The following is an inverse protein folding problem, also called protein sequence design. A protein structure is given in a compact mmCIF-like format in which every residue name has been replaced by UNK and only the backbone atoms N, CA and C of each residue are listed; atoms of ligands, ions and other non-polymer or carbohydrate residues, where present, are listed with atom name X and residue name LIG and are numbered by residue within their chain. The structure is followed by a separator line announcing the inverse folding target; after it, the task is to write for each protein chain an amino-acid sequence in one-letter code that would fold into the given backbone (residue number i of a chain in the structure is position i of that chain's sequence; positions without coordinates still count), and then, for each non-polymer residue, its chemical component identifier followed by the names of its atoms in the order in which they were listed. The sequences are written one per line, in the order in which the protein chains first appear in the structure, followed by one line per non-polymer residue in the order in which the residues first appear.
data_IF_428452841067
#
_entry.id   IF_428452841067
#
_cell.length_a   1.000
_cell.length_b   1.000
_cell.length_c   1.000
_cell.angle_alpha   90.00
_cell.angle_beta   90.00
_cell.angle_gamma   90.00
#
_symmetry.space_group_name_H-M   'P 1'
#
loop_
_entity.id
_entity.type
_entity.pdbx_description
1 polymer ?
#
# COMPACT_ATOMS: atom_id res chain seq x y z
N UNK A 1 -53.00 45.05 -50.76
CA UNK A 1 -52.70 43.51 -49.93
C UNK A 1 -51.42 42.62 -50.63
N UNK A 2 -50.59 42.89 -50.03
CA UNK A 2 -49.65 41.72 -48.93
C UNK A 2 -48.81 41.17 -49.50
N UNK A 3 -47.82 41.21 -49.26
CA UNK A 3 -46.37 41.17 -48.94
C UNK A 3 -45.92 39.17 -48.89
N UNK A 4 -45.57 38.85 -49.78
CA UNK A 4 -44.11 37.81 -49.13
C UNK A 4 -43.15 37.80 -50.31
N UNK A 5 -42.00 38.42 -50.01
CA UNK A 5 -40.93 37.62 -50.86
C UNK A 5 -40.16 36.06 -50.53
N UNK A 6 -40.15 35.36 -51.43
CA UNK A 6 -39.09 33.85 -50.16
C UNK A 6 -37.97 34.39 -49.85
N UNK A 7 -37.93 33.68 -48.39
CA UNK A 7 -36.48 32.96 -47.54
C UNK A 7 -36.50 31.62 -47.23
N UNK A 8 -36.18 30.82 -47.59
CA UNK A 8 -35.86 29.10 -47.73
C UNK A 8 -35.13 29.49 -45.85
N UNK A 9 -35.50 28.71 -45.10
CA UNK A 9 -35.07 28.70 -43.89
C UNK A 9 -33.88 27.98 -43.50
N UNK A 10 -33.03 28.16 -43.10
CA UNK A 10 -31.94 27.08 -42.74
C UNK A 10 -32.04 25.70 -42.24
N UNK A 11 -31.88 24.50 -42.52
CA UNK A 11 -31.68 23.27 -41.76
C UNK A 11 -31.28 23.54 -39.98
N UNK A 12 -31.84 22.89 -39.37
CA UNK A 12 -31.41 23.51 -38.01
C UNK A 12 -30.38 22.91 -37.31
N UNK A 13 -29.26 23.36 -36.58
CA UNK A 13 -27.78 22.56 -36.27
C UNK A 13 -27.89 21.76 -35.61
N UNK A 14 -26.88 20.01 -35.46
CA UNK A 14 -26.83 19.18 -34.77
C UNK A 14 -27.31 19.88 -33.23
N UNK A 15 -28.10 18.64 -32.56
CA UNK A 15 -28.33 18.70 -31.20
C UNK A 15 -26.86 18.44 -30.40
N UNK A 16 -26.30 19.45 -29.71
CA UNK A 16 -25.56 19.04 -28.68
C UNK A 16 -26.13 18.51 -27.45
N UNK A 17 -25.43 17.46 -27.15
CA UNK A 17 -25.85 16.67 -26.13
C UNK A 17 -25.86 17.33 -24.71
N UNK A 18 -25.30 18.68 -24.57
CA UNK A 18 -25.96 19.78 -23.65
C UNK A 18 -27.50 20.51 -23.00
N UNK A 19 -27.58 20.07 -24.65
CA UNK A 19 -29.09 20.75 -24.94
C UNK A 19 -30.37 20.40 -24.13
N UNK A 20 -30.39 18.12 -24.13
CA UNK A 20 -30.58 17.71 -24.42
C UNK A 20 -31.00 17.55 -22.13
N UNK A 21 -30.33 18.11 -21.68
CA UNK A 21 -30.18 18.21 -20.07
C UNK A 21 -30.24 19.59 -19.55
N UNK A 22 -30.47 20.65 -20.47
CA UNK A 22 -31.33 22.13 -20.22
C UNK A 22 -32.43 21.59 -20.36
N UNK A 23 -33.62 20.92 -19.83
CA UNK A 23 -34.69 21.27 -20.57
C UNK A 23 -35.55 22.42 -20.54
N UNK A 24 -36.13 22.96 -21.79
CA UNK A 24 -36.53 24.18 -22.19
C UNK A 24 -37.54 25.17 -20.92
N UNK A 25 -37.51 25.74 -20.50
CA UNK A 25 -38.71 25.74 -19.38
C UNK A 25 -39.11 27.18 -20.37
N UNK A 26 -39.93 27.10 -21.14
CA UNK A 26 -41.07 28.07 -21.58
C UNK A 26 -42.26 28.14 -20.66
N UNK A 27 -42.05 29.07 -19.31
CA UNK A 27 -43.18 29.46 -18.55
C UNK A 27 -42.61 30.44 -17.70
N UNK A 28 -43.17 31.92 -17.95
CA UNK A 28 -42.79 33.10 -16.93
C UNK A 28 -43.05 32.18 -15.64
N UNK A 29 -41.73 32.66 -14.57
CA UNK A 29 -42.60 33.45 -13.01
C UNK A 29 -41.49 33.33 -12.66
N UNK A 30 -40.88 34.87 -12.25
CA UNK A 30 -40.01 35.60 -11.85
C UNK A 30 -40.51 34.48 -9.97
N UNK A 31 -39.31 33.72 -9.83
CA UNK A 31 -38.45 32.97 -8.65
C UNK A 31 -37.64 32.04 -9.08
N UNK A 32 -36.61 32.63 -10.41
CA UNK A 32 -35.50 31.93 -10.19
C UNK A 32 -34.30 31.93 -9.06
N UNK A 33 -34.45 31.56 -8.29
CA UNK A 33 -33.28 31.24 -6.91
C UNK A 33 -32.08 30.58 -8.01
N UNK A 34 -31.13 31.67 -8.07
CA UNK A 34 -30.04 31.31 -8.44
C UNK A 34 -28.86 30.63 -7.37
N UNK A 35 -29.22 29.18 -8.03
CA UNK A 35 -28.41 27.84 -7.27
C UNK A 35 -27.17 29.30 -7.26
N UNK A 36 -26.69 30.02 -6.52
CA UNK A 36 -24.83 30.62 -6.46
C UNK A 36 -24.37 28.74 -6.20
N UNK A 37 -23.70 28.29 -6.87
CA UNK A 37 -22.51 27.49 -6.48
C UNK A 37 -21.82 27.90 -5.15
N UNK A 38 -22.23 28.17 -4.17
CA UNK A 38 -21.11 29.38 -2.79
C UNK A 38 -19.62 28.39 -3.56
N UNK A 39 -19.29 29.48 -3.81
CA UNK A 39 -17.63 30.24 -3.57
C UNK A 39 -17.19 29.00 -2.75
N UNK A 40 -16.69 28.18 -2.85
CA UNK A 40 -15.99 27.05 -2.29
C UNK A 40 -14.61 26.24 -3.70
N UNK A 41 -14.72 26.85 -4.73
CA UNK A 41 -13.53 26.50 -5.57
C UNK A 41 -12.33 26.94 -5.45
N UNK A 42 -12.09 27.72 -5.01
CA UNK A 42 -11.06 28.54 -4.25
C UNK A 42 -9.98 27.89 -2.98
N UNK A 43 -10.71 27.25 -2.21
CA UNK A 43 -10.01 26.99 -0.77
C UNK A 43 -8.68 25.83 -1.06
N UNK A 44 -7.76 26.19 -0.77
CA UNK A 44 -6.39 24.90 -1.01
C UNK A 44 -6.65 23.77 -0.89
N UNK A 45 -7.75 23.25 0.52
CA UNK A 45 -8.12 22.03 0.26
C UNK A 45 -9.33 21.52 -0.92
N UNK A 46 -9.67 22.59 -1.49
CA UNK A 46 -10.57 21.61 -2.90
C UNK A 46 -9.75 21.47 -4.06
N UNK A 47 -8.93 22.33 -4.43
CA UNK A 47 -7.76 22.17 -5.14
C UNK A 47 -6.98 20.97 -4.95
N UNK A 48 -6.67 20.79 -3.38
CA UNK A 48 -5.74 19.58 -3.42
C UNK A 48 -6.98 18.18 -3.65
N UNK A 49 -8.20 18.60 -3.23
CA UNK A 49 -9.13 17.26 -3.25
C UNK A 49 -9.37 17.49 -4.70
N UNK A 50 -9.50 18.20 -6.02
CA UNK A 50 -9.69 17.77 -7.25
C UNK A 50 -8.31 17.56 -7.69
N UNK A 51 -7.35 17.84 -7.46
CA UNK A 51 -6.08 16.87 -8.08
C UNK A 51 -6.10 15.91 -7.09
N UNK A 52 -5.83 15.31 -5.92
CA UNK A 52 -5.46 13.73 -5.60
C UNK A 52 -6.88 13.01 -5.83
N UNK A 53 -8.15 13.35 -5.91
CA UNK A 53 -9.20 12.63 -5.48
C UNK A 53 -10.45 12.79 -6.97
N UNK A 54 -10.55 13.91 -7.35
CA UNK A 54 -11.32 14.28 -8.52
C UNK A 54 -10.60 14.13 -9.83
N UNK A 55 -9.69 14.51 -10.01
CA UNK A 55 -9.01 14.58 -11.81
C UNK A 55 -8.00 13.14 -11.85
N UNK A 56 -9.35 12.61 -12.53
CA UNK A 56 -9.14 11.08 -12.96
C UNK A 56 -7.41 11.01 -13.48
N UNK A 57 -7.00 11.41 -14.17
CA UNK A 57 -5.43 11.63 -14.77
C UNK A 57 -4.48 11.84 -13.77
N UNK A 58 -4.46 12.62 -12.47
CA UNK A 58 -3.89 12.98 -11.70
C UNK A 58 -3.75 12.15 -10.76
N UNK A 59 -5.11 11.53 -9.69
CA UNK A 59 -5.31 10.53 -9.07
C UNK A 59 -4.77 9.36 -9.34
N UNK A 60 -4.47 8.54 -10.82
CA UNK A 60 -3.98 7.64 -11.44
C UNK A 60 -2.56 7.22 -11.02
N UNK A 61 -2.29 8.78 -11.39
CA UNK A 61 -0.41 9.14 -11.40
C UNK A 61 0.06 8.71 -9.98
N UNK A 62 -0.81 9.52 -8.82
CA UNK A 62 -0.32 9.61 -7.70
C UNK A 62 -0.79 7.55 -7.09
N UNK A 63 -1.46 7.50 -7.48
CA UNK A 63 -1.37 6.03 -6.94
C UNK A 63 -0.85 4.84 -7.93
N UNK A 64 -0.03 5.34 -8.93
CA UNK A 64 0.75 4.77 -9.30
C UNK A 64 2.11 4.77 -8.90
N UNK A 65 2.58 5.81 -8.35
CA UNK A 65 3.73 6.79 -7.67
C UNK A 65 3.59 6.07 -6.27
N UNK A 66 2.68 5.68 -5.47
CA UNK A 66 2.51 4.92 -4.55
C UNK A 66 3.02 3.70 -4.06
N UNK A 67 2.07 3.08 -5.32
CA UNK A 67 2.75 1.48 -5.71
C UNK A 67 3.65 1.17 -6.27
N UNK A 68 4.67 2.36 -6.53
CA UNK A 68 5.85 1.56 -7.42
C UNK A 68 6.91 2.01 -5.75
N UNK A 69 6.35 2.88 -5.07
CA UNK A 69 7.36 3.04 -3.75
C UNK A 69 6.79 1.61 -2.80
N UNK A 70 6.25 1.53 -2.65
CA UNK A 70 5.44 0.25 -1.72
C UNK A 70 6.42 -1.35 -2.63
N UNK A 71 6.33 -1.01 -3.53
CA UNK A 71 7.39 -2.42 -4.22
C UNK A 71 8.23 -1.73 -3.95
N UNK A 72 9.05 -0.75 -4.11
CA UNK A 72 10.56 -0.58 -4.09
C UNK A 72 10.95 -0.28 -2.32
N UNK A 73 9.80 -0.81 -1.59
CA UNK A 73 10.13 -1.05 -0.21
C UNK A 73 10.76 -2.34 -0.23
N UNK A 74 9.18 -3.58 -0.20
CA UNK A 74 9.92 -4.67 -0.78
C UNK A 74 11.12 -4.94 -1.36
N UNK A 75 11.20 -4.58 -2.40
CA UNK A 75 12.27 -4.83 -2.99
C UNK A 75 13.80 -4.25 -2.12
N UNK A 76 14.00 -3.33 -1.31
CA UNK A 76 14.25 -2.82 -0.50
C UNK A 76 14.63 -3.80 0.98
N UNK A 77 13.71 -4.18 0.67
CA UNK A 77 13.86 -5.65 2.41
C UNK A 77 14.39 -6.73 1.48
N UNK A 78 13.86 -7.17 0.16
CA UNK A 78 14.80 -8.70 -0.14
C UNK A 78 16.28 -8.20 0.12
N UNK A 79 16.81 -7.09 -0.57
CA UNK A 79 18.15 -6.58 -0.60
C UNK A 79 19.08 -6.13 0.54
N UNK A 80 18.04 -6.31 1.58
CA UNK A 80 18.60 -5.97 3.10
C UNK A 80 18.86 -7.42 3.38
N UNK A 81 17.58 -8.31 3.15
CA UNK A 81 18.21 -9.46 3.47
C UNK A 81 19.31 -10.49 2.74
N UNK A 82 19.00 -10.07 1.71
CA UNK A 82 20.53 -10.64 1.00
C UNK A 82 22.06 -10.01 1.45
N UNK A 83 22.13 -8.88 1.75
CA UNK A 83 23.10 -8.39 2.20
C UNK A 83 23.52 -8.30 3.99
N UNK A 84 22.86 -9.18 4.38
CA UNK A 84 22.91 -9.29 5.69
C UNK A 84 24.06 -10.45 6.16
N UNK A 85 25.18 -9.89 6.60
CA UNK A 85 26.10 -10.63 6.88
C UNK A 85 26.08 -11.61 8.53
N UNK A 86 25.81 -12.72 8.97
CA UNK A 86 25.37 -13.01 10.26
C UNK A 86 26.79 -13.05 11.11
N UNK A 87 27.97 -13.12 10.64
CA UNK A 87 29.21 -13.17 10.64
C UNK A 87 29.51 -11.75 11.79
N UNK A 88 28.83 -10.37 11.39
CA UNK A 88 29.02 -9.56 11.95
C UNK A 88 28.81 -8.85 13.45
N UNK A 89 28.22 -9.80 13.83
CA UNK A 89 27.44 -10.12 15.29
C UNK A 89 26.36 -8.84 15.48
N UNK A 90 25.27 -8.89 16.41
CA UNK A 90 23.84 -8.44 16.82
C UNK A 90 24.24 -7.40 18.00
N UNK A 91 23.62 -6.72 17.49
CA UNK A 91 23.64 -5.24 18.71
C UNK A 91 23.02 -4.12 18.11
N UNK A 92 22.64 -2.72 19.00
CA UNK A 92 21.89 -1.73 19.27
C UNK A 92 23.21 -0.70 18.15
N UNK A 93 23.07 -0.12 17.56
CA UNK A 93 23.75 1.24 16.91
C UNK A 93 24.79 1.84 17.74
N UNK A 94 26.11 1.45 17.88
CA UNK A 94 27.05 1.59 18.52
C UNK A 94 27.01 1.19 20.12
N UNK A 95 26.71 -0.04 20.15
CA UNK A 95 26.81 -1.00 20.65
C UNK A 95 27.69 -1.83 20.89
N UNK A 96 28.25 -2.46 22.28
CA UNK A 96 29.11 -3.75 21.56
C UNK A 96 27.80 -5.10 20.80
N UNK A 97 28.63 -5.41 19.97
CA UNK A 97 27.70 -7.27 18.87
C UNK A 97 28.14 -7.88 19.55
N UNK A 98 27.29 -9.09 19.67
CA UNK A 98 27.66 -10.09 20.22
C UNK A 98 27.14 -10.94 19.20
N UNK A 99 27.88 -12.53 19.07
CA UNK A 99 27.49 -13.55 17.98
C UNK A 99 26.35 -14.85 19.08
N UNK A 100 25.11 -14.36 18.40
CA UNK A 100 24.07 -15.55 19.10
C UNK A 100 24.26 -16.92 18.35
N UNK A 101 24.61 -18.05 18.91
CA UNK A 101 24.58 -18.84 18.74
C UNK A 101 23.23 -19.97 18.96
N UNK A 102 22.15 -20.44 17.88
CA UNK A 102 21.68 -21.20 18.69
C UNK A 102 22.10 -22.86 18.82
N UNK A 103 21.27 -23.24 20.40
CA UNK A 103 21.52 -24.52 20.82
C UNK A 103 19.85 -25.08 21.03
N UNK A 104 19.81 -26.17 19.54
CA UNK A 104 18.81 -27.16 20.43
C UNK A 104 18.40 -27.89 21.45
N UNK A 105 19.53 -27.90 22.58
CA UNK A 105 18.88 -28.40 23.78
C UNK A 105 18.61 -27.28 25.04
N UNK A 106 18.68 -25.66 24.68
CA UNK A 106 17.98 -24.96 25.28
C UNK A 106 16.81 -24.38 24.94
N UNK A 107 15.87 -24.15 26.14
CA UNK A 107 14.40 -23.39 25.62
C UNK A 107 14.25 -22.10 25.81
N UNK A 108 15.48 -21.75 26.33
CA UNK A 108 15.90 -19.91 26.21
C UNK A 108 16.31 -19.60 24.52
N UNK A 109 14.87 -18.64 24.33
CA UNK A 109 14.81 -17.68 22.96
C UNK A 109 15.94 -16.39 22.94
N UNK A 110 17.02 -16.30 22.15
CA UNK A 110 17.46 -15.29 21.97
C UNK A 110 16.55 -14.59 20.97
N UNK A 111 15.96 -13.37 22.02
CA UNK A 111 15.28 -11.83 21.15
C UNK A 111 16.33 -11.17 20.73
N UNK A 112 17.40 -11.04 21.16
CA UNK A 112 18.14 -10.24 20.35
C UNK A 112 18.12 -10.26 18.54
N UNK A 113 18.69 -11.15 18.22
CA UNK A 113 18.17 -11.06 16.68
C UNK A 113 17.19 -11.00 15.93
N UNK A 114 16.34 -11.49 16.48
CA UNK A 114 14.86 -10.76 15.85
C UNK A 114 14.68 -9.43 16.25
N UNK A 115 14.87 -8.40 17.64
CA UNK A 115 15.14 -7.34 17.62
C UNK A 115 15.88 -6.08 16.82
N UNK A 116 17.34 -6.69 16.82
CA UNK A 116 18.12 -6.11 16.29
C UNK A 116 19.07 -6.44 15.10
N UNK A 117 18.71 -5.84 13.97
CA UNK A 117 19.32 -5.98 12.65
C UNK A 117 19.66 -5.13 11.72
N UNK A 118 21.03 -5.75 11.62
CA UNK A 118 22.42 -4.38 10.91
C UNK A 118 21.64 -4.09 9.46
N UNK A 119 21.31 -2.74 9.71
CA UNK A 119 21.27 -2.43 7.71
C UNK A 119 22.60 -1.52 7.75
N UNK A 120 22.94 -1.66 6.33
CA UNK A 120 23.52 -0.42 5.80
C UNK A 120 22.79 0.42 5.99
N UNK A 121 24.06 1.78 5.88
CA UNK A 121 22.97 3.56 6.21
C UNK A 121 22.57 3.70 4.97
N UNK A 122 23.34 3.36 3.86
CA UNK A 122 22.64 3.60 2.81
C UNK A 122 21.08 2.92 2.47
N UNK A 123 21.11 2.00 2.89
CA UNK A 123 19.73 1.46 2.83
C UNK A 123 18.78 1.89 4.03
N UNK A 124 19.44 1.99 5.12
CA UNK A 124 18.33 2.73 6.03
C UNK A 124 17.69 4.43 5.77
N UNK A 125 19.13 5.29 4.97
CA UNK A 125 18.62 6.71 4.31
C UNK A 125 17.30 6.56 3.42
N UNK A 126 17.82 5.33 2.62
CA UNK A 126 16.56 5.25 1.15
C UNK A 126 15.42 4.96 1.65
N UNK A 127 15.14 4.06 2.87
CA UNK A 127 13.81 3.98 3.89
C UNK A 127 13.05 4.67 4.42
N UNK A 128 13.49 5.77 4.80
CA UNK A 128 13.45 6.71 6.01
C UNK A 128 12.88 8.08 4.91
N UNK A 129 13.35 7.96 3.49
CA UNK A 129 13.23 8.66 2.61
C UNK A 129 11.40 8.43 2.41
N UNK A 130 11.40 7.17 1.97
CA UNK A 130 10.40 6.69 1.19
C UNK A 130 9.31 6.77 2.28
N UNK A 131 9.72 6.46 3.76
CA UNK A 131 9.17 6.21 4.81
C UNK A 131 8.13 7.78 4.82
N UNK A 132 8.90 9.07 4.70
CA UNK A 132 8.58 10.13 4.90
C UNK A 132 7.35 10.58 4.03
N UNK A 133 7.80 10.09 2.66
CA UNK A 133 6.72 10.32 1.69
C UNK A 133 5.34 9.44 2.00
N UNK A 134 5.58 8.44 2.20
CA UNK A 134 4.33 7.85 2.21
C UNK A 134 3.56 8.62 3.74
N UNK A 135 4.10 8.59 4.52
CA UNK A 135 3.74 9.63 5.70
C UNK A 135 3.17 10.86 5.28
N UNK A 136 3.85 11.68 4.39
CA UNK A 136 3.20 12.37 3.95
C UNK A 136 1.84 12.41 3.58
N UNK A 137 2.01 11.23 2.23
CA UNK A 137 0.69 11.11 1.62
C UNK A 137 -0.56 10.93 2.67
N UNK A 138 -0.28 10.02 3.18
CA UNK A 138 -1.35 9.40 3.96
C UNK A 138 -1.95 10.76 4.69
N UNK A 139 -1.02 11.34 5.74
CA UNK A 139 -1.80 12.58 6.23
C UNK A 139 -2.31 13.78 5.23
N UNK A 140 -2.09 13.52 4.05
CA UNK A 140 -2.60 14.67 3.18
C UNK A 140 -4.10 13.93 3.06
N UNK A 141 -4.22 12.39 2.68
CA UNK A 141 -5.13 11.90 2.60
C UNK A 141 -6.62 11.98 3.72
N UNK A 142 -5.68 12.01 4.48
CA UNK A 142 -6.69 11.91 5.81
C UNK A 142 -7.61 13.28 5.84
N UNK A 143 -6.54 14.23 5.58
CA UNK A 143 -7.14 15.80 5.58
C UNK A 143 -7.98 16.20 4.59
N UNK A 144 -7.96 15.47 3.20
CA UNK A 144 -8.85 15.65 2.42
C UNK A 144 -10.04 14.93 2.33
N UNK A 145 -10.28 13.71 2.43
CA UNK A 145 -11.29 12.69 3.04
C UNK A 145 -11.60 12.90 4.44
N UNK A 146 -11.15 13.79 4.99
CA UNK A 146 -12.05 14.27 6.42
C UNK A 146 -13.38 14.65 6.08
N UNK A 147 -14.25 13.90 6.44
CA UNK A 147 -15.92 13.98 6.25
C UNK A 147 -16.46 14.30 8.03
N UNK A 148 -16.07 14.29 9.18
CA UNK A 148 -16.53 14.68 10.29
C UNK A 148 -16.26 13.61 11.64
N UNK A 149 -16.21 12.19 10.97
CA UNK A 149 -15.51 11.31 11.47
C UNK A 149 -14.30 10.88 11.12
N UNK A 150 -12.90 11.26 12.15
CA UNK A 150 -11.49 10.79 11.67
C UNK A 150 -11.16 9.70 12.51
N UNK A 151 -12.18 8.75 13.42
CA UNK A 151 -12.15 7.66 14.39
C UNK A 151 -11.86 6.43 13.16
N UNK A 152 -12.71 6.35 11.89
CA UNK A 152 -13.20 5.60 11.30
C UNK A 152 -11.66 5.37 10.40
N UNK A 153 -11.08 6.74 9.93
CA UNK A 153 -9.77 6.65 9.21
C UNK A 153 -8.94 6.21 9.69
N UNK A 154 -8.81 6.48 11.15
CA UNK A 154 -7.50 6.03 11.91
C UNK A 154 -7.82 4.54 12.01
N UNK A 155 -9.20 3.82 12.41
CA UNK A 155 -9.43 2.50 12.85
C UNK A 155 -9.12 1.82 11.18
N UNK A 156 -9.06 2.08 9.91
CA UNK A 156 -9.10 1.63 8.60
C UNK A 156 -7.86 0.63 8.74
N UNK A 157 -7.43 -0.43 8.14
CA UNK A 157 -6.46 -1.41 8.34
C UNK A 157 -5.47 -0.65 7.29
N UNK A 158 -5.63 -0.20 6.16
CA UNK A 158 -4.23 0.31 5.08
C UNK A 158 -3.79 1.56 5.75
N UNK A 159 -4.57 2.34 6.93
CA UNK A 159 -4.32 3.28 7.31
C UNK A 159 -3.02 3.05 8.84
N UNK A 160 -3.51 1.86 9.49
CA UNK A 160 -2.87 1.30 10.83
C UNK A 160 -1.51 0.36 10.13
N UNK A 161 -1.46 -0.21 9.34
CA UNK A 161 -0.73 -0.75 8.65
C UNK A 161 0.62 0.25 7.61
N UNK A 162 -0.09 1.25 7.03
CA UNK A 162 0.82 2.45 7.22
C UNK A 162 1.83 3.15 8.61
N UNK A 163 1.09 3.51 9.72
CA UNK A 163 1.47 4.15 10.78
C UNK A 163 2.32 2.69 11.23
N UNK A 164 2.17 1.98 11.32
CA UNK A 164 3.28 0.37 11.97
C UNK A 164 4.25 0.46 10.81
N UNK A 165 4.45 0.53 10.02
CA UNK A 165 5.70 0.29 8.80
C UNK A 165 6.67 2.08 8.60
N UNK A 166 6.16 3.13 8.66
CA UNK A 166 6.11 4.65 8.33
C UNK A 166 6.43 4.96 9.90
N UNK A 167 6.01 5.26 10.64
CA UNK A 167 6.15 5.67 12.57
C UNK A 167 7.62 5.37 13.07
N UNK A 168 7.66 3.76 12.70
CA UNK A 168 9.27 3.36 13.32
C UNK A 168 10.37 4.11 13.00
N UNK A 169 9.94 4.39 11.34
CA UNK A 169 11.61 4.58 10.90
C UNK A 169 11.26 6.49 11.04
N UNK A 170 10.72 7.05 11.16
CA UNK A 170 10.39 8.25 11.44
C UNK A 170 11.16 8.25 12.93
N UNK A 171 10.80 7.46 13.74
CA UNK A 171 11.14 8.03 15.10
C UNK A 171 12.86 7.34 15.24
N UNK A 172 13.36 6.34 14.00
CA UNK A 172 14.84 6.00 13.96
C UNK A 172 15.81 7.38 13.65
N UNK A 173 15.05 8.32 13.25
CA UNK A 173 15.37 9.82 12.95
C UNK A 173 16.20 10.36 14.29
N UNK A 174 15.27 10.50 15.22
CA UNK A 174 15.70 11.32 16.50
C UNK A 174 16.28 10.32 17.34
N UNK A 175 16.16 8.87 17.24
CA UNK A 175 16.90 8.15 18.18
C UNK A 175 18.13 7.19 17.50
N UNK A 176 19.46 7.69 17.66
CA UNK A 176 20.41 6.92 17.15
C UNK A 176 20.49 5.66 17.16
N UNK A 177 20.02 5.08 18.43
CA UNK A 177 20.70 3.31 18.87
C UNK A 177 19.46 2.52 18.15
N UNK A 178 18.30 3.18 18.29
CA UNK A 178 16.94 2.55 17.09
C UNK A 178 17.14 2.35 15.69
N UNK A 179 18.00 3.02 14.78
CA UNK A 179 18.01 2.33 13.58
C UNK A 179 18.57 1.51 13.13
N UNK A 180 19.05 0.19 13.85
CA UNK A 180 19.02 -1.31 13.91
C UNK A 180 17.65 -1.83 14.61
N UNK A 181 16.58 -1.43 14.65
CA UNK A 181 15.29 -2.03 15.20
C UNK A 181 15.14 -2.70 13.93
N UNK A 182 14.21 -3.58 14.02
CA UNK A 182 13.41 -4.48 12.87
C UNK A 182 12.34 -3.47 12.79
N UNK A 183 12.16 -3.67 11.26
CA UNK A 183 10.85 -3.07 11.45
C UNK A 183 10.18 -3.70 10.12
N UNK A 184 8.96 -4.46 10.46
CA UNK A 184 8.01 -5.29 9.63
C UNK A 184 7.47 -4.51 8.22
N UNK A 185 8.61 -3.77 7.27
CA UNK A 185 8.51 -3.47 5.95
C UNK A 185 7.47 -4.28 4.81
N UNK A 186 8.09 -5.69 4.86
CA UNK A 186 7.61 -6.47 3.91
C UNK A 186 5.37 -6.46 4.47
N UNK A 187 5.15 -6.16 5.19
CA UNK A 187 4.02 -5.75 4.87
C UNK A 187 3.30 -4.48 3.85
N UNK A 188 4.46 -3.43 3.48
CA UNK A 188 3.97 -3.06 2.66
C UNK A 188 3.34 -3.72 1.22
N UNK A 189 3.69 -5.16 1.10
CA UNK A 189 3.04 -5.72 -0.16
C UNK A 189 1.37 -5.83 0.18
N UNK A 190 0.73 -5.45 1.52
CA UNK A 190 -0.40 -5.51 1.20
C UNK A 190 -1.17 -4.44 1.32
N UNK A 191 -0.50 -3.37 1.47
CA UNK A 191 -0.59 -1.67 1.10
C UNK A 191 -0.91 -1.46 -0.51
N UNK A 192 0.41 -1.90 -1.37
CA UNK A 192 0.72 -1.95 -3.01
C UNK A 192 -0.51 -3.15 -3.42
N UNK A 193 -0.58 -3.94 -2.51
CA UNK A 193 -1.59 -5.09 -3.27
C UNK A 193 -3.32 -3.82 -3.05
N UNK A 194 -3.60 -3.37 -2.03
CA UNK A 194 -4.97 -2.78 -1.67
C UNK A 194 -4.74 -1.11 -2.98
N UNK A 195 -3.39 -0.61 -2.92
CA UNK A 195 -3.43 0.28 -3.85
C UNK A 195 -3.42 -0.58 -5.62
N UNK A 196 -3.03 -1.31 -5.65
CA UNK A 196 -3.54 -2.12 -7.15
C UNK A 196 -5.14 -2.30 -7.59
N UNK A 197 -5.66 -2.64 -6.17
CA UNK A 197 -7.31 -3.14 -6.68
C UNK A 197 -8.12 -1.26 -6.77
N UNK A 198 -7.31 -0.20 -5.75
CA UNK A 198 -7.96 0.69 -6.01
C UNK A 198 -7.82 1.01 -7.53
N UNK A 199 -6.57 1.43 -7.95
CA UNK A 199 -6.27 1.37 -9.32
C UNK A 199 -7.13 0.72 -10.70
N UNK A 200 -6.96 -0.58 -10.33
CA UNK A 200 -8.13 -1.31 -11.41
C UNK A 200 -9.38 -1.15 -11.09
N UNK A 201 -9.90 -0.64 -10.00
CA UNK A 201 -11.39 -0.13 -10.40
C UNK A 201 -11.50 0.87 -11.02
N UNK A 202 -10.48 1.69 -10.76
CA UNK A 202 -10.47 3.42 -11.45
C UNK A 202 -10.18 2.76 -13.18
N UNK A 203 -9.41 2.16 -13.49
CA UNK A 203 -9.59 1.37 -15.27
C UNK A 203 -10.50 1.12 -15.76
N UNK A 204 -11.28 0.33 -14.62
CA UNK A 204 -12.46 -0.39 -14.69
C UNK A 204 -13.47 0.80 -15.38
N UNK A 205 -13.54 2.07 -14.57
CA UNK A 205 -14.88 3.12 -14.75
C UNK A 205 -14.23 3.89 -15.36
N UNK A 206 -12.78 3.94 -15.58
CA UNK A 206 -12.20 4.87 -16.81
C UNK A 206 -12.76 4.78 -18.47
N UNK A 207 -11.89 3.68 -18.59
CA UNK A 207 -11.21 3.18 -20.29
C UNK A 207 -11.80 1.53 -20.67
N UNK A 208 -11.22 0.27 -19.72
CA UNK A 208 -11.63 -0.84 -20.41
C UNK A 208 -12.63 -1.33 -20.57
N UNK A 209 -13.39 -1.31 -21.49
CA UNK A 209 -14.83 -1.82 -22.07
C UNK A 209 -14.34 -3.81 -22.77
N UNK A 210 -12.98 -3.44 -22.83
CA UNK A 210 -12.18 -4.51 -23.81
C UNK A 210 -12.06 -5.66 -22.09
N UNK A 211 -11.42 -5.59 -21.43
CA UNK A 211 -11.28 -6.90 -20.21
C UNK A 211 -12.50 -7.00 -19.35
N UNK A 212 -12.58 -8.54 -19.29
CA UNK A 212 -13.90 -9.35 -18.74
C UNK A 212 -13.89 -8.37 -16.92
N UNK A 213 -14.50 -8.06 -16.51
CA UNK A 213 -14.34 -8.04 -15.01
C UNK A 213 -13.77 -9.45 -13.91
N UNK A 214 -13.95 -10.42 -14.78
CA UNK A 214 -13.54 -11.52 -14.69
C UNK A 214 -11.85 -11.41 -14.31
N UNK A 215 -11.27 -11.06 -15.73
CA UNK A 215 -9.70 -11.02 -15.68
C UNK A 215 -9.10 -10.50 -14.14
N UNK A 216 -10.12 -9.07 -13.85
CA UNK A 216 -9.36 -7.90 -13.02
C UNK A 216 -9.82 -8.78 -11.69
N UNK A 217 -10.76 -9.22 -11.28
CA UNK A 217 -11.04 -10.36 -9.83
C UNK A 217 -9.60 -11.47 -10.31
N UNK A 218 -9.44 -11.98 -11.06
CA UNK A 218 -8.13 -13.34 -11.58
C UNK A 218 -6.85 -12.72 -10.98
N UNK A 219 -6.86 -11.28 -11.41
CA UNK A 219 -5.47 -10.55 -11.29
C UNK A 219 -5.21 -10.11 -9.70
N UNK A 220 -6.63 -9.64 -8.91
CA UNK A 220 -6.38 -9.18 -7.28
C UNK A 220 -6.41 -10.66 -6.68
N UNK A 221 -6.82 -12.14 -7.29
CA UNK A 221 -6.88 -13.27 -6.79
C UNK A 221 -4.98 -13.67 -6.51
N UNK A 222 -4.44 -13.38 -7.63
CA UNK A 222 -3.37 -13.79 -8.02
C UNK A 222 -2.53 -13.04 -7.77
N UNK A 223 -2.80 -11.53 -7.34
CA UNK A 223 -2.07 -10.64 -6.43
C UNK A 223 -1.81 -10.43 -4.86
N UNK A 224 -3.11 -11.56 -4.61
CA UNK A 224 -3.24 -11.79 -2.56
C UNK A 224 -2.48 -13.13 -2.22
N UNK A 225 -2.39 -13.85 -3.71
CA UNK A 225 -1.39 -15.28 -3.02
C UNK A 225 -0.17 -14.84 -3.16
N UNK A 226 0.25 -14.21 -3.88
CA UNK A 226 1.84 -13.27 -4.50
C UNK A 226 2.21 -12.93 -2.89
N UNK A 227 1.09 -11.67 -2.78
CA UNK A 227 1.69 -11.25 -1.07
C UNK A 227 1.37 -12.28 -0.22
N UNK A 228 0.61 -13.11 0.13
CA UNK A 228 1.02 -13.96 1.13
C UNK A 228 1.79 -14.81 0.95
N UNK A 229 2.41 -15.31 -0.08
CA UNK A 229 3.72 -16.11 -0.13
C UNK A 229 4.77 -15.04 0.38
N UNK A 230 4.98 -13.95 -0.22
CA UNK A 230 5.60 -13.46 0.35
C UNK A 230 5.64 -12.62 1.82
N UNK A 231 5.04 -12.08 2.04
CA UNK A 231 4.40 -12.21 3.88
C UNK A 231 4.87 -13.39 4.60
N UNK A 232 4.41 -14.42 4.10
CA UNK A 232 5.33 -15.74 4.83
C UNK A 232 6.59 -15.97 4.88
N UNK A 233 7.41 -15.75 3.45
CA UNK A 233 8.34 -16.43 3.57
C UNK A 233 9.33 -14.73 4.15
N UNK A 234 9.00 -13.55 4.63
CA UNK A 234 10.08 -12.64 5.29
C UNK A 234 9.57 -12.94 6.32
N UNK A 235 8.28 -13.37 7.08
CA UNK A 235 8.12 -13.47 8.44
C UNK A 235 8.49 -14.84 8.84
N UNK A 236 8.65 -15.48 8.13
CA UNK A 236 9.37 -17.14 8.37
C UNK A 236 11.18 -16.90 8.68
N UNK A 237 11.30 -16.35 7.68
CA UNK A 237 13.20 -16.25 7.33
C UNK A 237 12.94 -15.42 8.84
N UNK A 238 12.23 -14.28 8.56
CA UNK A 238 12.52 -13.04 10.07
C UNK A 238 13.04 -13.65 11.65
N UNK A 239 11.83 -14.78 11.79
CA UNK A 239 11.48 -15.18 13.22
C UNK A 239 12.41 -16.42 13.24
N UNK A 240 12.83 -17.38 12.26
CA UNK A 240 13.91 -18.35 12.48
C UNK A 240 15.59 -17.89 12.24
N UNK A 241 15.72 -16.52 12.43
CA UNK A 241 16.92 -15.91 13.02
C UNK A 241 17.47 -15.99 13.70
N UNK A 242 16.66 -16.24 15.01
CA UNK A 242 16.84 -17.13 16.51
C UNK A 242 16.80 -18.15 16.26
N UNK A 243 16.73 -18.60 15.16
CA UNK A 243 16.41 -20.41 15.69
C UNK A 243 17.67 -21.06 14.57
N UNK A 244 17.50 -21.68 13.37
CA UNK A 244 18.16 -22.62 12.54
C UNK A 244 18.71 -21.26 11.25
N UNK A 245 18.57 -19.97 11.15
CA UNK A 245 19.04 -18.90 10.33
C UNK A 245 18.55 -19.55 8.95
N UNK A 246 17.44 -19.78 8.41
CA UNK A 246 16.89 -19.91 7.27
C UNK A 246 16.90 -19.08 6.49
N UNK A 247 18.02 -19.17 4.85
CA UNK A 247 18.20 -18.24 3.55
C UNK A 247 16.70 -18.21 3.42
N UNK A 248 16.46 -16.99 2.45
CA UNK A 248 15.11 -16.85 1.71
C UNK A 248 14.99 -17.84 1.35
N UNK A 249 15.37 -18.39 0.22
CA UNK A 249 14.92 -19.64 -0.93
C UNK A 249 14.22 -20.84 0.10
N UNK A 250 15.27 -21.30 1.14
CA UNK A 250 14.99 -22.01 1.95
C UNK A 250 13.30 -21.50 2.30
N UNK A 251 13.14 -20.27 2.81
CA UNK A 251 12.24 -20.13 3.54
C UNK A 251 10.79 -19.69 2.33
N UNK A 252 11.36 -19.64 1.42
CA UNK A 252 9.95 -20.03 0.13
C UNK A 252 9.60 -21.20 -0.62
N UNK A 253 10.70 -22.34 -0.31
CA UNK A 253 10.72 -23.16 -0.74
C UNK A 253 9.08 -23.77 0.59
N UNK A 254 10.07 -23.69 2.18
CA UNK A 254 9.08 -23.91 3.13
C UNK A 254 7.24 -23.57 2.71
N UNK A 255 7.18 -22.12 2.78
CA UNK A 255 5.86 -21.49 2.75
C UNK A 255 5.03 -22.23 0.83
N UNK A 256 6.12 -22.37 0.26
CA UNK A 256 5.25 -23.09 -0.90
C UNK A 256 4.84 -24.39 -0.95
N UNK A 257 5.36 -25.28 -0.01
CA UNK A 257 5.25 -26.91 0.28
C UNK A 257 4.13 -26.42 1.39
N UNK A 258 4.28 -25.23 2.93
CA UNK A 258 3.02 -25.72 3.25
C UNK A 258 2.07 -24.90 3.09
N UNK A 259 2.24 -24.43 1.99
CA UNK A 259 0.35 -24.09 1.25
C UNK A 259 -0.05 -24.90 0.10
N UNK A 260 0.29 -25.54 -0.33
CA UNK A 260 0.36 -26.73 -1.55
C UNK A 260 -0.21 -27.80 -0.49
N UNK A 261 -0.20 -27.95 0.81
CA UNK A 261 -0.69 -29.20 2.03
C UNK A 261 0.10 -30.00 1.72
N UNK A 262 1.78 -29.90 1.19
CA UNK A 262 2.48 -31.01 1.06
C UNK A 262 2.90 -31.72 2.45
N UNK A 263 3.39 -30.86 2.76
CA UNK A 263 4.03 -30.97 4.08
C UNK A 263 5.32 -32.17 4.07
N UNK A 264 6.35 -31.56 3.38
CA UNK A 264 7.43 -32.70 3.63
C UNK A 264 8.32 -32.72 5.02
N UNK A 265 8.13 -31.67 5.76
CA UNK A 265 8.44 -31.83 7.23
C UNK A 265 10.46 -31.91 7.20
N UNK A 266 10.97 -31.38 5.71
CA UNK A 266 12.48 -31.03 5.69
C UNK A 266 13.22 -30.25 6.08
N UNK A 267 11.86 -28.95 6.55
CA UNK A 267 12.22 -27.82 6.62
C UNK A 267 10.92 -27.36 8.08
N UNK A 268 11.10 -27.04 9.45
CA UNK A 268 10.08 -26.93 10.06
C UNK A 268 10.88 -25.64 10.96
N UNK A 269 9.64 -24.84 11.52
CA UNK A 269 9.61 -24.01 12.53
C UNK A 269 10.44 -24.47 13.99
N UNK A 270 11.43 -24.09 14.51
CA UNK A 270 11.78 -24.54 15.69
C UNK A 270 11.64 -24.16 16.98
N UNK A 271 11.23 -22.30 16.97
CA UNK A 271 10.90 -21.59 17.71
C UNK A 271 9.06 -21.76 17.79
N UNK A 272 8.79 -21.13 19.11
CA UNK A 272 7.50 -20.99 19.15
C UNK A 272 6.79 -19.60 18.32
N UNK A 273 7.83 -18.29 18.24
CA UNK A 273 7.09 -17.58 17.67
C UNK A 273 6.57 -17.94 15.86
N UNK A 274 7.44 -18.65 15.45
CA UNK A 274 7.83 -19.20 14.00
C UNK A 274 6.69 -20.44 13.71
N UNK A 275 6.14 -20.90 14.96
CA UNK A 275 5.52 -22.10 14.91
C UNK A 275 4.01 -20.83 15.13
N UNK A 276 3.58 -20.41 15.56
CA UNK A 276 2.39 -19.63 15.51
C UNK A 276 2.15 -18.75 14.29
N UNK A 277 3.34 -18.23 13.80
CA UNK A 277 3.37 -17.67 12.70
C UNK A 277 2.61 -18.62 11.12
N UNK A 278 3.03 -19.41 11.60
CA UNK A 278 2.64 -20.83 10.70
C UNK A 278 1.63 -21.61 10.68
N UNK A 279 1.07 -21.62 12.20
CA UNK A 279 -0.22 -21.64 12.46
C UNK A 279 -0.85 -20.59 11.70
N UNK A 280 -1.17 -19.14 11.78
CA UNK A 280 -1.68 -18.33 11.49
C UNK A 280 -1.58 -18.12 9.78
N UNK A 281 -0.59 -18.74 9.15
CA UNK A 281 -0.81 -18.61 7.67
C UNK A 281 -1.50 -20.00 6.98
N UNK A 282 -1.52 -20.52 7.79
CA UNK A 282 -2.11 -22.16 7.00
C UNK A 282 -3.98 -21.63 7.61
N UNK A 283 -3.57 -21.16 8.26
CA UNK A 283 -5.60 -20.54 8.58
C UNK A 283 -5.63 -19.81 7.44
N UNK A 284 -4.83 -18.52 7.22
CA UNK A 284 -5.02 -17.64 6.68
C UNK A 284 -4.84 -18.14 4.92
N UNK A 285 -4.23 -19.03 4.38
CA UNK A 285 -4.03 -19.44 3.34
C UNK A 285 -5.73 -20.36 2.65
#
# INVERSE_FOLDING_TARGET
MSDLDSEVLPLPPRYRFRDLLLGDPSFQNDDRVQVEFYVNENTFKERLKLFFIKNQRSSLRIRLFNFSLKLLTCLLYIVRVLLDDPALGIGCWGCPKQNYSFNDSSSEINWAPILWVERKMTLWAIQVIVAIISFLETMLLIYLSYKGNIWEQIFRVSFVLEMINTLPFIITIFWPPLRNLFIPVFLNCWLAKHALENMINDFHRAILRTQSAMFNQVLILFCTLLCLVFTGTCGIQHLERAGENLSLLTSFYFCIVTFSTVGYGDVTPKIWPSQLLVVIMICVA
#
